data_IF_839063600517
#
_entry.id   IF_839063600517
#
_cell.length_a   1.000
_cell.length_b   1.000
_cell.length_c   1.000
_cell.angle_alpha   90.00
_cell.angle_beta   90.00
_cell.angle_gamma   90.00
#
_symmetry.space_group_name_H-M   'P 1'
#
loop_
_entity.id
_entity.type
_entity.pdbx_description
1 polymer ?
#
# COMPACT_ATOMS: atom_id res chain seq x y z
N UNK A 1 11.72 2.67 15.49
CA UNK A 1 10.10 2.41 15.45
C UNK A 1 9.74 3.30 16.67
N UNK A 2 9.97 4.04 17.39
CA UNK A 2 8.67 4.57 18.05
C UNK A 2 8.27 5.90 17.39
N UNK A 3 8.09 6.96 16.80
CA UNK A 3 7.64 7.84 15.83
C UNK A 3 5.91 8.00 15.04
N UNK A 4 6.23 6.64 14.20
CA UNK A 4 4.64 6.21 14.31
C UNK A 4 3.52 5.82 15.31
N UNK A 5 4.27 5.10 16.20
CA UNK A 5 2.87 5.01 17.46
C UNK A 5 2.52 6.11 17.88
N UNK A 6 3.81 7.33 18.53
CA UNK A 6 3.21 8.70 18.91
C UNK A 6 2.29 9.11 17.89
N UNK A 7 2.31 9.37 16.90
CA UNK A 7 1.66 10.35 16.07
C UNK A 7 0.15 9.43 15.58
N UNK A 8 0.12 8.05 16.10
CA UNK A 8 -1.12 7.51 15.79
C UNK A 8 -2.10 7.54 17.03
N UNK A 9 -1.09 7.61 17.96
CA UNK A 9 -2.28 8.21 19.22
C UNK A 9 -2.96 9.63 19.03
N UNK A 10 -1.96 10.44 18.94
CA UNK A 10 -2.61 11.67 18.63
C UNK A 10 -3.84 11.91 17.39
N UNK A 11 -3.70 11.46 16.40
CA UNK A 11 -4.45 11.52 15.48
C UNK A 11 -5.85 10.33 15.65
N UNK A 12 -6.07 9.50 16.48
CA UNK A 12 -7.11 8.60 16.54
C UNK A 12 -7.92 8.94 17.65
N UNK A 13 -8.92 9.24 16.71
CA UNK A 13 -10.63 9.71 16.91
C UNK A 13 -11.72 8.43 17.03
N UNK A 14 -12.34 7.86 18.29
CA UNK A 14 -12.54 6.81 18.40
C UNK A 14 -13.82 6.07 17.04
N UNK A 15 -14.42 6.99 16.47
CA UNK A 15 -15.50 6.64 15.53
C UNK A 15 -15.68 6.60 14.56
N UNK A 16 -14.49 7.56 13.79
CA UNK A 16 -14.50 8.31 11.58
C UNK A 16 -14.09 7.07 11.00
N UNK A 17 -14.30 7.00 10.45
CA UNK A 17 -13.62 6.41 8.93
C UNK A 17 -12.35 7.14 8.64
N UNK A 18 -11.42 6.35 8.68
CA UNK A 18 -9.82 6.50 8.98
C UNK A 18 -9.37 6.07 7.86
N UNK A 19 -8.81 7.17 6.79
CA UNK A 19 -7.98 6.67 5.52
C UNK A 19 -6.49 6.47 6.00
N UNK A 20 -5.79 5.66 6.21
CA UNK A 20 -4.28 5.57 6.16
C UNK A 20 -3.81 5.66 5.02
N UNK A 21 -3.00 6.85 5.07
CA UNK A 21 -1.54 6.80 3.94
C UNK A 21 -0.54 6.45 4.32
N UNK A 22 -0.38 5.23 3.33
CA UNK A 22 1.50 4.96 3.54
C UNK A 22 2.27 6.08 2.49
N UNK A 23 3.17 6.59 3.59
CA UNK A 23 3.81 7.26 2.63
C UNK A 23 5.14 6.59 2.68
N UNK A 24 6.12 6.22 1.48
CA UNK A 24 6.88 5.93 1.00
C UNK A 24 8.23 7.28 0.56
N UNK A 25 8.44 7.52 1.45
CA UNK A 25 9.71 8.45 0.98
C UNK A 25 10.94 8.58 0.64
N UNK A 26 11.46 6.87 0.58
CA UNK A 26 12.89 6.69 0.71
C UNK A 26 12.67 5.59 -0.85
N UNK A 27 11.71 5.68 -1.96
CA UNK A 27 11.76 5.23 -2.66
C UNK A 27 12.70 5.18 -3.92
N UNK A 28 14.13 4.29 -4.00
CA UNK A 28 15.09 4.70 -5.11
C UNK A 28 15.13 3.88 -5.85
N UNK A 29 15.74 4.06 -7.30
CA UNK A 29 16.24 2.94 -8.29
C UNK A 29 17.31 2.21 -7.37
N UNK A 30 17.32 0.86 -7.67
CA UNK A 30 17.85 -0.07 -7.05
C UNK A 30 19.56 0.18 -7.54
N UNK A 31 19.83 0.79 -9.17
CA UNK A 31 20.92 1.25 -10.01
C UNK A 31 21.18 2.57 -8.77
N UNK A 32 20.79 3.04 -8.29
CA UNK A 32 21.30 4.55 -7.28
C UNK A 32 21.48 3.61 -5.87
N UNK A 33 21.26 2.90 -5.39
CA UNK A 33 21.68 2.67 -4.10
C UNK A 33 23.14 2.28 -3.81
N UNK A 34 23.52 3.26 -3.01
CA UNK A 34 24.70 3.04 -1.95
C UNK A 34 25.43 1.40 -1.43
N UNK A 35 26.29 1.25 -2.27
CA UNK A 35 27.07 -0.04 -1.49
C UNK A 35 27.85 0.06 -0.26
N UNK A 36 27.80 -0.08 0.74
CA UNK A 36 28.11 0.11 1.76
C UNK A 36 29.68 -0.51 1.62
N UNK A 37 30.70 0.49 2.09
CA UNK A 37 31.90 -0.17 2.10
C UNK A 37 31.81 -1.35 2.89
N UNK A 38 31.76 -1.44 4.08
CA UNK A 38 31.69 -2.05 5.19
C UNK A 38 30.32 -3.66 5.13
N UNK A 39 29.29 -3.18 4.67
CA UNK A 39 28.31 -3.86 4.55
C UNK A 39 28.08 -5.20 4.20
N UNK A 40 27.56 -6.31 4.98
CA UNK A 40 27.66 -7.47 4.07
C UNK A 40 26.59 -7.20 2.51
N UNK A 41 27.29 -8.09 1.66
CA UNK A 41 27.11 -8.09 0.18
C UNK A 41 25.50 -8.65 0.26
N UNK A 42 24.53 -8.05 -0.38
CA UNK A 42 22.99 -8.03 -0.66
C UNK A 42 23.11 -9.41 -0.81
N UNK A 43 22.14 -10.65 -0.51
CA UNK A 43 22.38 -11.91 -0.92
C UNK A 43 21.71 -11.75 -2.54
N UNK A 44 22.93 -12.21 -3.03
CA UNK A 44 22.53 -12.85 -4.66
C UNK A 44 21.37 -13.24 -5.27
N UNK A 45 21.35 -14.44 -4.04
CA UNK A 45 19.67 -15.07 -4.01
C UNK A 45 18.66 -14.55 -3.75
N UNK A 46 18.64 -13.01 -3.31
CA UNK A 46 17.06 -12.80 -3.24
C UNK A 46 16.81 -12.30 -4.10
N UNK A 47 17.88 -11.85 -5.18
CA UNK A 47 17.32 -11.24 -6.41
C UNK A 47 16.94 -12.57 -7.49
N UNK A 48 17.75 -13.63 -7.46
CA UNK A 48 18.00 -14.42 -7.93
C UNK A 48 15.76 -14.55 -7.71
N UNK A 49 15.60 -15.07 -6.78
CA UNK A 49 14.14 -15.35 -6.39
C UNK A 49 12.97 -14.27 -6.41
N UNK A 50 13.37 -13.30 -6.94
CA UNK A 50 12.50 -12.20 -6.88
C UNK A 50 11.97 -12.26 -9.01
N UNK A 51 13.09 -12.31 -9.81
CA UNK A 51 12.93 -12.84 -10.75
C UNK A 51 11.81 -13.88 -11.34
N UNK A 52 12.04 -14.92 -10.62
CA UNK A 52 11.61 -16.07 -10.73
C UNK A 52 9.75 -15.75 -10.13
N UNK A 53 9.99 -15.31 -9.28
CA UNK A 53 8.50 -14.84 -8.44
C UNK A 53 7.76 -13.92 -9.88
N UNK A 54 8.56 -12.95 -10.01
CA UNK A 54 7.93 -12.00 -11.22
C UNK A 54 7.58 -12.53 -12.54
N UNK A 55 8.47 -13.41 -13.21
CA UNK A 55 8.51 -14.66 -14.09
C UNK A 55 7.37 -15.01 -14.48
N UNK A 56 7.01 -16.26 -13.21
CA UNK A 56 5.76 -16.91 -12.99
C UNK A 56 4.32 -15.88 -12.48
N UNK A 57 4.72 -15.09 -12.37
CA UNK A 57 3.28 -13.67 -12.22
C UNK A 57 2.96 -13.48 -13.64
N UNK A 58 3.67 -12.93 -14.42
CA UNK A 58 4.03 -12.84 -15.94
C UNK A 58 3.18 -13.33 -16.68
N UNK A 59 3.60 -15.14 -16.46
CA UNK A 59 3.31 -16.09 -17.48
C UNK A 59 1.71 -16.68 -16.45
N UNK A 60 1.47 -16.44 -15.15
CA UNK A 60 0.19 -17.28 -14.72
C UNK A 60 -0.74 -16.27 -14.27
N UNK A 61 -0.52 -14.99 -14.19
CA UNK A 61 -1.85 -13.87 -13.47
C UNK A 61 -1.09 -12.92 -12.87
N UNK A 62 -1.25 -12.16 -12.38
CA UNK A 62 -1.06 -11.05 -10.84
C UNK A 62 -1.68 -11.94 -10.06
N UNK A 63 0.00 -11.42 -9.09
CA UNK A 63 -0.44 -12.42 -7.53
C UNK A 63 -0.57 -13.70 -7.53
N UNK A 64 -0.33 -14.91 -8.37
CA UNK A 64 -0.30 -15.86 -8.43
C UNK A 64 0.82 -16.47 -7.09
N UNK A 65 2.01 -16.07 -7.30
CA UNK A 65 2.84 -16.32 -6.43
C UNK A 65 3.46 -14.84 -5.79
N UNK A 66 2.91 -15.13 -4.09
CA UNK A 66 3.22 -13.88 -3.41
C UNK A 66 4.09 -14.22 -2.38
N UNK A 67 4.62 -13.17 -1.21
CA UNK A 67 5.04 -13.58 -0.18
C UNK A 67 4.37 -14.64 1.37
N UNK A 68 4.46 -15.39 1.73
CA UNK A 68 3.97 -15.70 2.63
C UNK A 68 3.31 -14.69 3.79
N UNK A 69 4.58 -13.45 3.97
CA UNK A 69 3.98 -12.33 4.75
C UNK A 69 2.99 -11.43 4.69
N UNK A 70 2.96 -11.49 3.23
CA UNK A 70 2.04 -10.12 2.74
C UNK A 70 0.54 -10.90 3.02
N UNK A 71 0.25 -12.25 3.58
CA UNK A 71 -1.24 -12.59 3.83
C UNK A 71 -2.03 -13.08 2.57
N UNK A 72 -3.19 -14.13 2.56
CA UNK A 72 -4.10 -14.31 1.72
C UNK A 72 -4.99 -13.32 1.29
N UNK A 73 -5.71 -12.92 2.67
CA UNK A 73 -7.09 -11.94 2.41
C UNK A 73 -6.83 -10.88 2.17
N UNK A 74 -7.42 -9.96 1.13
CA UNK A 74 -7.51 -8.49 0.89
C UNK A 74 -8.70 -7.92 1.45
N UNK A 75 -8.23 -7.65 2.81
CA UNK A 75 -9.90 -7.04 3.46
C UNK A 75 -10.10 -5.62 3.65
N UNK A 76 -8.81 -4.94 2.80
CA UNK A 76 -8.58 -3.56 2.69
C UNK A 76 -9.80 -3.53 0.96
N UNK A 77 -10.82 -3.42 0.60
CA UNK A 77 -12.18 -2.85 0.47
C UNK A 77 -12.32 -1.47 0.81
N UNK A 78 -12.06 -0.11 0.11
CA UNK A 78 -12.78 0.71 0.63
C UNK A 78 -14.03 0.94 0.86
N UNK A 79 -14.71 1.30 2.32
CA UNK A 79 -16.09 1.40 2.93
C UNK A 79 -16.62 2.11 2.06
N UNK A 80 -17.19 2.41 1.06
CA UNK A 80 -17.98 2.72 0.05
C UNK A 80 -18.79 3.47 0.21
N UNK A 81 -19.75 2.99 1.62
CA UNK A 81 -20.44 3.52 2.71
C UNK A 81 -20.67 4.92 3.21
N UNK A 82 -19.29 5.52 3.06
CA UNK A 82 -18.76 6.82 3.56
C UNK A 82 -18.73 7.82 2.53
N UNK A 83 -19.25 7.23 1.03
CA UNK A 83 -18.64 7.87 -0.67
C UNK A 83 -19.97 9.36 0.19
N UNK A 84 -18.93 10.59 0.29
CA UNK A 84 -19.81 11.63 0.24
C UNK A 84 -20.79 11.73 -1.76
N UNK A 85 -21.89 12.27 -1.34
CA UNK A 85 -22.90 12.31 -1.99
C UNK A 85 -22.68 13.42 -3.23
N UNK A 86 -22.14 12.98 -4.99
CA UNK A 86 -21.53 13.70 -6.00
C UNK A 86 -22.32 14.60 -6.52
N UNK A 87 -22.73 16.01 -5.83
CA UNK A 87 -23.52 16.42 -6.07
C UNK A 87 -23.46 17.48 -7.94
N UNK A 88 -22.15 17.75 -7.73
CA UNK A 88 -21.63 18.09 -8.57
C UNK A 88 -21.06 17.54 -9.75
N UNK A 89 -20.90 16.24 -10.14
CA UNK A 89 -20.89 15.29 -10.85
C UNK A 89 -22.14 14.17 -11.29
N UNK A 90 -22.99 14.21 -10.52
CA UNK A 90 -24.51 13.39 -10.69
C UNK A 90 -25.75 14.08 -10.41
N UNK A 91 -26.67 14.80 -11.62
CA UNK A 91 -27.77 15.82 -10.78
C UNK A 91 -28.42 14.95 -10.65
N UNK A 92 -28.78 13.74 -10.41
CA UNK A 92 -29.38 13.04 -9.51
C UNK A 92 -29.39 13.02 -8.27
N UNK A 93 -28.23 13.88 -7.96
CA UNK A 93 -28.29 13.60 -5.95
C UNK A 93 -28.08 14.87 -5.63
N UNK A 94 -28.90 16.23 -6.69
CA UNK A 94 -28.81 16.99 -6.23
C UNK A 94 -30.50 17.29 -5.21
N UNK A 95 -30.64 18.16 -3.50
CA UNK A 95 -31.67 17.99 -3.53
C UNK A 95 -32.71 18.72 -3.79
N UNK A 96 -33.72 18.28 -4.10
CA UNK A 96 -35.02 18.97 -4.91
C UNK A 96 -35.71 19.93 -3.76
N UNK A 97 -35.64 20.97 -3.81
CA UNK A 97 -36.79 21.99 -2.89
C UNK A 97 -37.92 21.73 -3.54
N UNK A 98 -39.07 21.68 -2.27
CA UNK A 98 -40.15 21.69 -2.15
C UNK A 98 -40.70 23.08 -2.82
#
# INVERSE_FOLDING_TARGET
>A
MPIALRTFEQIYVKDNYRRAGIFLEDLFPKSEMQVQMFGQAKSTTHESLMKVMDSTNSRFGKDVLRLASTGIDRFWLANSALLSQEFTTELSQIPKVK
#
